data_IF_112624417692
#
_entry.id   IF_112624417692
#
_cell.length_a   1.000
_cell.length_b   1.000
_cell.length_c   1.000
_cell.angle_alpha   90.00
_cell.angle_beta   90.00
_cell.angle_gamma   90.00
#
_symmetry.space_group_name_H-M   'P 1'
#
loop_
_entity.id
_entity.type
_entity.pdbx_description
1 polymer ?
#
# COMPACT_ATOMS: atom_id res chain seq x y z
N UNK A 1 39.51 -22.14 7.55
CA UNK A 1 39.21 -21.22 5.94
C UNK A 1 37.98 -22.46 5.66
N UNK A 2 37.11 -21.54 5.75
CA UNK A 2 35.44 -21.75 5.78
C UNK A 2 34.88 -22.22 4.49
N UNK A 3 34.04 -23.18 4.07
CA UNK A 3 33.49 -23.84 2.28
C UNK A 3 32.48 -22.15 2.35
N UNK A 4 31.95 -22.17 0.86
CA UNK A 4 31.20 -21.07 0.56
C UNK A 4 30.18 -22.34 -0.03
N UNK A 5 28.49 -22.08 1.00
CA UNK A 5 27.84 -22.67 0.25
C UNK A 5 26.18 -21.65 0.56
N UNK A 6 26.20 -20.84 -0.02
CA UNK A 6 25.27 -19.57 -0.17
C UNK A 6 24.87 -19.78 -1.94
N UNK A 7 25.16 -19.99 -2.69
CA UNK A 7 24.85 -19.31 -4.16
C UNK A 7 23.85 -20.18 -4.17
N UNK A 8 23.88 -21.43 -4.20
CA UNK A 8 22.53 -22.22 -4.76
C UNK A 8 21.31 -21.84 -4.10
N UNK A 9 21.06 -22.26 -2.65
CA UNK A 9 19.64 -21.69 -2.50
C UNK A 9 19.18 -20.27 -2.92
N UNK A 10 19.96 -18.86 -3.13
CA UNK A 10 19.43 -17.70 -3.42
C UNK A 10 19.11 -17.87 -4.97
N UNK A 11 20.15 -18.54 -5.89
CA UNK A 11 19.78 -18.94 -7.22
C UNK A 11 18.10 -19.67 -6.83
N UNK A 12 17.75 -20.79 -6.34
CA UNK A 12 16.30 -21.35 -6.23
C UNK A 12 15.47 -20.44 -5.71
N UNK A 13 15.50 -19.36 -4.85
CA UNK A 13 14.50 -18.71 -4.52
C UNK A 13 14.70 -17.84 -5.44
N UNK A 14 14.91 -17.16 -6.43
CA UNK A 14 14.56 -16.15 -6.98
C UNK A 14 14.15 -17.13 -8.42
N UNK A 15 14.80 -18.38 -8.84
CA UNK A 15 13.95 -18.99 -10.04
C UNK A 15 12.62 -19.29 -9.52
N UNK A 16 12.33 -19.61 -8.11
CA UNK A 16 10.22 -19.76 -7.71
C UNK A 16 10.21 -18.25 -7.89
N UNK A 17 10.33 -16.96 -7.26
CA UNK A 17 9.96 -16.00 -7.26
C UNK A 17 9.67 -15.15 -8.40
N UNK A 18 10.59 -15.79 -9.84
CA UNK A 18 10.49 -15.42 -11.12
C UNK A 18 9.07 -16.19 -11.53
N UNK A 19 9.03 -17.85 -11.44
CA UNK A 19 7.96 -18.56 -11.43
C UNK A 19 6.48 -17.91 -11.32
N UNK A 20 6.70 -17.43 -9.80
CA UNK A 20 5.38 -16.87 -9.49
C UNK A 20 5.03 -15.47 -9.96
N UNK A 21 5.75 -15.00 -10.61
CA UNK A 21 5.51 -13.45 -11.32
C UNK A 21 5.07 -14.20 -12.77
N UNK A 22 6.12 -15.35 -13.37
CA UNK A 22 5.33 -15.73 -14.94
C UNK A 22 4.24 -16.02 -14.88
N UNK A 23 3.11 -16.51 -13.51
CA UNK A 23 2.01 -16.63 -13.56
C UNK A 23 1.00 -15.48 -13.12
N UNK A 24 2.05 -14.39 -13.05
CA UNK A 24 0.68 -13.36 -12.95
C UNK A 24 0.56 -12.30 -13.93
N UNK A 25 -0.87 -12.03 -14.13
CA UNK A 25 -0.59 -11.40 -15.40
C UNK A 25 -0.66 -10.26 -15.28
N UNK A 26 0.44 -9.50 -16.30
CA UNK A 26 1.03 -7.98 -16.25
C UNK A 26 -0.19 -7.43 -16.94
N UNK A 27 -0.75 -6.44 -16.42
CA UNK A 27 -1.79 -5.39 -16.96
C UNK A 27 -1.55 -3.80 -17.25
N UNK A 28 -1.42 -3.62 -17.90
CA UNK A 28 -0.90 -1.96 -18.09
C UNK A 28 -2.50 -1.22 -17.59
N UNK A 29 -2.13 0.01 -16.98
CA UNK A 29 -3.39 1.03 -16.73
C UNK A 29 -4.41 1.03 -17.99
N UNK A 30 -5.94 0.89 -18.10
CA UNK A 30 -6.94 0.92 -18.97
C UNK A 30 -8.10 2.13 -18.79
N UNK A 31 -8.05 2.32 -19.84
CA UNK A 31 -9.02 4.06 -19.70
C UNK A 31 -10.62 3.71 -19.60
N UNK A 32 -10.76 2.13 -20.13
CA UNK A 32 -12.00 1.33 -19.92
C UNK A 32 -12.07 -0.12 -19.69
N UNK A 33 -13.02 -0.52 -19.29
CA UNK A 33 -12.61 -2.11 -18.85
C UNK A 33 -13.66 -3.12 -19.53
N UNK A 34 -13.56 -2.21 -20.56
CA UNK A 34 -15.48 -2.96 -21.59
C UNK A 34 -16.60 -2.54 -20.96
N UNK A 35 -17.93 -3.27 -21.34
CA UNK A 35 -19.34 -2.74 -20.51
C UNK A 35 -19.91 -3.63 -19.26
N UNK A 36 -18.84 -4.43 -18.88
CA UNK A 36 -20.00 -4.98 -17.75
C UNK A 36 -19.17 -4.46 -16.48
N UNK A 37 -20.82 -4.32 -15.62
CA UNK A 37 -20.48 -3.42 -14.31
C UNK A 37 -19.52 -3.58 -13.63
N UNK A 38 -18.65 -2.90 -13.21
CA UNK A 38 -17.50 -3.45 -12.57
C UNK A 38 -17.79 -3.15 -11.27
N UNK A 39 -17.41 -4.57 -10.04
CA UNK A 39 -17.60 -4.13 -9.05
C UNK A 39 -16.29 -2.94 -7.87
N UNK A 40 -16.86 -2.71 -6.72
CA UNK A 40 -16.77 -1.25 -6.33
C UNK A 40 -16.63 -1.43 -4.58
N UNK A 41 -15.67 -2.52 -3.88
CA UNK A 41 -16.17 -3.07 -2.53
C UNK A 41 -16.46 -1.89 -1.49
N UNK A 42 -16.09 -0.61 -1.63
CA UNK A 42 -16.10 0.39 -0.86
C UNK A 42 -17.11 1.27 -1.12
N UNK A 43 -17.92 0.82 -2.22
CA UNK A 43 -19.29 1.44 -2.19
C UNK A 43 -20.59 0.20 -2.09
N UNK A 44 -21.11 0.78 -1.00
CA UNK A 44 -22.40 -0.07 -0.18
C UNK A 44 -23.12 -0.35 -1.02
N UNK A 45 -23.44 0.68 -1.68
CA UNK A 45 -24.91 0.91 -3.24
C UNK A 45 -24.81 0.00 -4.38
N UNK A 46 -22.83 0.18 -4.50
CA UNK A 46 -22.54 -0.21 -5.63
C UNK A 46 -22.64 -2.22 -5.87
N UNK A 47 -22.71 -2.86 -6.62
CA UNK A 47 -22.71 -3.99 -7.21
C UNK A 47 -20.87 -4.52 -6.16
N UNK A 48 -21.29 -5.54 -4.86
CA UNK A 48 -20.25 -6.49 -4.16
C UNK A 48 -19.38 -6.99 -5.42
N UNK A 49 -18.26 -7.45 -4.56
CA UNK A 49 -17.21 -8.15 -5.70
C UNK A 49 -17.72 -9.56 -5.79
N UNK A 50 -17.78 -10.38 -6.92
CA UNK A 50 -17.87 -11.98 -7.10
C UNK A 50 -16.69 -12.25 -7.71
N UNK A 51 -16.50 -13.45 -7.46
CA UNK A 51 -14.77 -14.10 -7.97
C UNK A 51 -14.90 -14.14 -9.32
N UNK A 52 -13.95 -14.11 -9.67
CA UNK A 52 -13.77 -14.01 -11.72
C UNK A 52 -14.76 -12.62 -12.28
N UNK A 53 -14.67 -12.23 -11.40
CA UNK A 53 -15.32 -10.64 -11.99
C UNK A 53 -14.55 -9.50 -11.84
N UNK A 54 -14.75 -8.28 -12.50
CA UNK A 54 -13.52 -7.32 -12.59
C UNK A 54 -13.80 -6.25 -11.51
N UNK A 55 -12.93 -5.85 -10.88
CA UNK A 55 -12.84 -4.58 -9.90
C UNK A 55 -12.51 -3.48 -10.18
N UNK A 56 -13.08 -2.14 -9.89
CA UNK A 56 -12.76 -1.05 -10.34
C UNK A 56 -11.38 -0.50 -9.11
N UNK A 57 -10.42 -0.29 -9.70
CA UNK A 57 -8.90 -0.31 -8.96
C UNK A 57 -8.48 0.96 -9.63
N UNK A 58 -8.15 2.21 -8.69
CA UNK A 58 -7.26 3.42 -9.02
C UNK A 58 -6.45 3.54 -7.73
N UNK A 59 -5.17 4.17 -8.76
CA UNK A 59 -4.52 4.66 -7.96
C UNK A 59 -4.27 6.07 -8.30
N UNK A 60 -3.96 6.87 -7.35
CA UNK A 60 -3.59 8.42 -7.02
C UNK A 60 -2.23 8.42 -6.83
N UNK A 61 -1.42 8.81 -7.70
CA UNK A 61 0.04 9.22 -7.77
C UNK A 61 0.53 11.03 -7.02
N UNK A 62 0.95 11.21 -6.16
CA UNK A 62 1.63 12.66 -6.07
C UNK A 62 2.71 12.83 -7.13
N UNK A 63 2.47 13.83 -7.65
CA UNK A 63 3.36 14.47 -8.78
C UNK A 63 4.39 15.35 -8.38
N UNK A 64 5.47 15.30 -8.74
CA UNK A 64 6.54 16.43 -8.43
C UNK A 64 5.94 17.65 -9.13
N UNK A 65 5.86 18.92 -8.41
CA UNK A 65 5.41 20.09 -8.86
C UNK A 65 5.67 20.98 -9.56
N UNK A 66 6.67 20.38 -10.49
CA UNK A 66 6.87 20.55 -12.40
C UNK A 66 6.31 19.87 -13.10
N UNK A 67 5.88 18.71 -12.89
CA UNK A 67 4.30 17.78 -13.25
C UNK A 67 3.33 18.08 -12.97
N UNK A 68 2.96 19.27 -12.12
CA UNK A 68 1.60 19.62 -12.43
C UNK A 68 0.94 20.16 -13.71
N UNK A 69 -0.41 19.99 -13.88
CA UNK A 69 -1.15 20.34 -14.89
C UNK A 69 -2.06 21.24 -14.33
N UNK A 70 -2.61 22.57 -14.68
CA UNK A 70 -3.79 22.76 -14.85
C UNK A 70 -5.73 22.88 -15.87
N UNK A 71 -6.44 22.79 -15.36
CA UNK A 71 -7.45 22.69 -16.46
C UNK A 71 -8.95 23.34 -15.34
N UNK A 72 -8.98 24.20 -16.41
CA UNK A 72 -9.56 25.32 -15.60
C UNK A 72 -9.66 25.96 -14.60
N UNK A 73 -8.70 26.55 -14.43
CA UNK A 73 -8.06 27.13 -13.25
C UNK A 73 -7.25 26.40 -12.06
N UNK A 74 -7.97 25.00 -11.87
CA UNK A 74 -7.70 24.25 -11.16
C UNK A 74 -6.37 23.59 -11.26
N UNK A 75 -5.39 23.47 -10.43
CA UNK A 75 -3.46 22.90 -10.35
C UNK A 75 -4.38 21.35 -10.05
N UNK A 76 -3.63 20.55 -10.61
CA UNK A 76 -3.77 18.90 -10.29
C UNK A 76 -2.16 18.35 -9.68
N UNK A 77 -2.31 17.87 -8.83
CA UNK A 77 -0.75 17.12 -8.15
C UNK A 77 -0.82 15.99 -8.06
N UNK A 78 -1.89 15.16 -8.80
CA UNK A 78 -1.83 13.63 -8.94
C UNK A 78 -2.11 13.21 -10.20
N UNK A 79 -1.28 12.00 -11.00
CA UNK A 79 -1.59 11.46 -12.00
C UNK A 79 -2.38 10.08 -11.13
N UNK A 80 -3.25 9.56 -12.41
CA UNK A 80 -4.28 8.33 -11.58
C UNK A 80 -4.15 7.67 -12.63
N UNK A 81 -3.74 6.34 -11.91
CA UNK A 81 -3.79 4.87 -12.81
C UNK A 81 -5.17 4.30 -12.76
N UNK A 82 -5.79 3.80 -13.67
CA UNK A 82 -7.04 3.27 -13.31
C UNK A 82 -6.48 1.21 -13.96
N UNK A 83 -7.14 0.54 -13.46
CA UNK A 83 -7.02 -0.52 -13.47
C UNK A 83 -8.50 -1.74 -13.47
N UNK A 84 -8.65 -2.89 -14.21
CA UNK A 84 -9.55 -3.54 -14.04
C UNK A 84 -9.21 -4.81 -13.26
N UNK A 85 -8.51 -5.36 -12.45
CA UNK A 85 -8.29 -6.68 -11.85
C UNK A 85 -9.57 -7.68 -11.99
N UNK A 86 -9.36 -8.98 -12.53
CA UNK A 86 -10.12 -10.10 -11.95
C UNK A 86 -10.02 -10.79 -10.59
N UNK A 87 -11.35 -10.14 -9.84
CA UNK A 87 -11.48 -10.16 -8.58
C UNK A 87 -10.44 -12.07 -8.15
N UNK A 88 -10.16 -12.14 -7.48
CA UNK A 88 -9.06 -13.51 -6.90
C UNK A 88 -8.43 -14.03 -7.72
N UNK A 89 -7.55 -13.75 -8.57
CA UNK A 89 -6.68 -13.78 -9.11
C UNK A 89 -5.36 -12.63 -8.65
N UNK A 90 -4.31 -13.63 -8.90
CA UNK A 90 -3.25 -12.57 -8.03
C UNK A 90 -2.74 -11.42 -9.69
N UNK A 91 -2.57 -10.68 -9.77
CA UNK A 91 -2.70 -9.70 -10.40
C UNK A 91 -1.35 -8.50 -10.01
N UNK A 92 -0.47 -8.01 -11.42
CA UNK A 92 1.31 -7.52 -11.44
C UNK A 92 0.27 -5.92 -11.93
N UNK A 93 0.76 -5.06 -11.28
CA UNK A 93 0.69 -3.57 -12.35
C UNK A 93 1.64 -2.76 -12.14
N UNK A 94 2.14 -2.40 -13.52
CA UNK A 94 2.75 -1.50 -13.96
C UNK A 94 2.70 0.24 -13.85
N UNK A 95 3.07 0.70 -12.72
CA UNK A 95 2.79 2.56 -13.13
C UNK A 95 3.60 2.78 -13.64
N UNK A 96 3.71 2.42 -15.24
CA UNK A 96 4.92 3.36 -15.85
C UNK A 96 4.64 4.49 -15.63
N UNK A 97 6.15 5.49 -15.55
CA UNK A 97 6.09 6.49 -15.52
C UNK A 97 6.22 6.93 -14.25
N UNK A 98 5.85 6.69 -13.31
CA UNK A 98 5.35 6.71 -12.08
C UNK A 98 6.69 7.38 -11.13
N UNK A 99 7.66 6.99 -10.79
CA UNK A 99 9.12 6.85 -10.55
C UNK A 99 9.59 8.12 -11.39
N UNK A 100 9.69 8.66 -12.25
CA UNK A 100 9.65 9.47 -12.96
C UNK A 100 9.07 11.19 -12.67
N UNK A 101 7.66 11.01 -12.57
CA UNK A 101 6.34 11.66 -12.06
C UNK A 101 6.35 11.96 -11.31
N UNK A 102 7.22 11.25 -10.08
CA UNK A 102 7.10 11.98 -8.17
C UNK A 102 8.52 12.61 -8.08
N UNK A 103 9.55 12.48 -8.90
CA UNK A 103 10.80 12.58 -8.65
C UNK A 103 11.64 13.42 -9.45
N UNK A 104 11.23 13.57 -10.75
CA UNK A 104 11.71 14.16 -12.12
C UNK A 104 10.90 14.71 -13.02
N UNK A 105 11.29 15.94 -13.53
CA UNK A 105 10.69 16.24 -15.18
C UNK A 105 11.72 16.68 -15.85
N UNK A 106 10.71 17.11 -17.28
CA UNK A 106 11.38 17.19 -18.56
C UNK A 106 11.13 18.61 -19.13
N UNK A 107 12.33 19.24 -19.29
CA UNK A 107 12.57 20.59 -20.46
C UNK A 107 12.84 19.89 -21.63
N UNK A 108 12.48 20.78 -23.02
CA UNK A 108 12.85 20.91 -23.62
C UNK A 108 13.28 22.83 -24.52
N UNK A 109 13.87 22.48 -24.89
CA UNK A 109 14.80 23.77 -25.43
C UNK A 109 14.24 24.18 -26.55
N UNK A 110 13.49 25.13 -26.68
CA UNK A 110 13.03 25.60 -27.39
C UNK A 110 13.27 26.56 -29.17
N UNK A 111 14.61 26.09 -29.26
CA UNK A 111 15.30 26.28 -30.26
C UNK A 111 15.89 25.08 -31.00
N UNK A 112 16.54 23.97 -30.25
CA UNK A 112 16.78 22.87 -31.04
C UNK A 112 15.69 22.11 -30.89
N UNK A 113 14.97 22.24 -29.73
CA UNK A 113 13.96 20.62 -29.29
C UNK A 113 14.70 20.10 -28.57
N UNK A 114 15.60 20.20 -27.75
CA UNK A 114 16.47 18.86 -27.37
C UNK A 114 15.91 18.88 -25.66
N UNK A 115 15.47 17.89 -25.45
CA UNK A 115 14.93 17.29 -24.71
C UNK A 115 16.10 16.46 -23.32
N UNK A 116 15.44 17.57 -22.27
CA UNK A 116 16.69 17.06 -20.76
C UNK A 116 16.06 17.13 -19.73
N UNK A 117 16.32 15.37 -19.32
CA UNK A 117 15.52 15.02 -18.03
C UNK A 117 16.32 15.57 -16.77
N UNK A 118 15.81 16.58 -15.79
CA UNK A 118 16.00 16.97 -14.53
C UNK A 118 15.28 16.20 -13.28
N UNK A 119 16.23 16.26 -12.09
CA UNK A 119 15.23 16.16 -11.04
C UNK A 119 14.76 17.15 -10.36
N UNK A 120 13.77 17.13 -9.59
CA UNK A 120 12.45 17.55 -8.74
C UNK A 120 12.75 18.91 -7.95
N UNK A 121 12.92 19.50 -8.03
CA UNK A 121 13.91 20.84 -7.18
C UNK A 121 12.82 20.37 -5.68
N UNK A 122 11.45 19.93 -5.59
CA UNK A 122 10.86 19.72 -4.47
C UNK A 122 11.20 17.95 -3.96
N UNK A 123 12.42 17.97 -3.58
CA UNK A 123 12.85 16.19 -3.36
C UNK A 123 11.54 15.78 -1.99
N UNK A 124 10.31 16.21 -1.37
CA UNK A 124 9.62 15.78 -0.57
C UNK A 124 9.11 14.66 -0.68
N UNK A 125 8.19 13.93 0.40
CA UNK A 125 7.31 12.94 0.09
C UNK A 125 6.58 12.97 -0.50
N UNK A 126 6.55 11.35 -1.23
CA UNK A 126 5.40 11.16 -2.34
C UNK A 126 4.91 10.17 -2.30
N UNK A 127 3.23 10.31 -2.05
CA UNK A 127 2.52 8.67 -1.96
C UNK A 127 1.96 8.46 -3.19
N UNK A 128 1.55 7.00 -2.88
CA UNK A 128 0.51 6.44 -3.41
C UNK A 128 -1.11 6.51 -2.82
N UNK A 129 -2.09 6.37 -3.09
CA UNK A 129 -3.06 6.12 -2.42
C UNK A 129 -4.06 5.48 -3.40
N UNK A 130 -5.11 4.66 -2.54
CA UNK A 130 -5.76 3.92 -3.28
C UNK A 130 -6.84 4.25 -3.21
N UNK A 131 -7.85 4.45 -4.29
CA UNK A 131 -9.01 5.49 -4.58
C UNK A 131 -9.73 3.95 -3.84
N UNK A 132 -10.71 4.25 -2.81
CA UNK A 132 -11.66 3.97 -2.13
C UNK A 132 -11.42 2.91 -1.06
N UNK A 133 -10.27 3.15 -0.79
CA UNK A 133 -9.89 2.73 0.58
C UNK A 133 -9.53 3.39 2.04
N UNK A 134 -10.63 4.40 2.13
CA UNK A 134 -10.80 5.48 2.76
C UNK A 134 -11.68 4.75 4.25
N UNK A 135 -11.78 5.24 5.16
CA UNK A 135 -12.38 5.07 6.37
C UNK A 135 -13.77 4.93 6.43
N UNK A 136 -14.67 4.18 6.97
CA UNK A 136 -16.01 4.06 7.19
C UNK A 136 -16.67 5.75 7.10
N UNK A 137 -16.25 6.94 7.59
CA UNK A 137 -16.66 8.36 7.53
C UNK A 137 -16.51 8.83 5.96
N UNK A 138 -15.33 8.33 5.89
CA UNK A 138 -14.94 8.62 4.27
C UNK A 138 -14.12 7.71 3.47
N UNK A 139 -15.13 6.98 2.26
CA UNK A 139 -14.52 6.30 1.70
C UNK A 139 -13.17 6.21 0.58
N UNK A 140 -13.63 7.38 -0.35
CA UNK A 140 -13.01 7.85 -1.48
C UNK A 140 -11.53 7.91 -0.98
N UNK A 141 -11.17 8.69 0.15
CA UNK A 141 -10.02 9.40 0.27
C UNK A 141 -9.42 8.69 1.52
N UNK A 142 -8.08 7.43 1.32
CA UNK A 142 -7.47 7.25 2.56
C UNK A 142 -7.02 8.55 3.18
N UNK A 143 -7.06 8.58 4.44
CA UNK A 143 -5.93 9.57 5.27
C UNK A 143 -4.65 9.25 5.58
N UNK A 144 -3.73 10.17 4.90
CA UNK A 144 -2.22 10.04 5.11
C UNK A 144 -1.79 9.81 6.02
N UNK A 145 -1.01 8.79 6.19
CA UNK A 145 -0.41 8.59 7.73
C UNK A 145 -1.40 7.49 8.62
N UNK A 146 -2.44 7.80 8.72
CA UNK A 146 -3.39 6.29 9.20
C UNK A 146 -3.36 5.70 8.04
N UNK A 147 -3.97 5.63 7.16
CA UNK A 147 -4.44 4.49 6.56
C UNK A 147 -3.31 3.38 5.83
N UNK A 148 -3.73 2.14 5.74
CA UNK A 148 -3.04 1.40 5.16
C UNK A 148 -3.27 1.81 3.71
N UNK A 149 -4.39 2.21 3.24
CA UNK A 149 -4.69 2.69 1.56
C UNK A 149 -3.68 3.31 0.99
N UNK A 150 -2.93 4.76 2.01
CA UNK A 150 -1.57 4.97 1.90
C UNK A 150 -0.10 4.55 1.64
N UNK A 151 0.45 4.73 0.99
CA UNK A 151 2.19 4.40 1.05
C UNK A 151 2.70 5.55 0.70
N UNK A 152 3.79 5.73 1.01
CA UNK A 152 5.55 6.63 0.82
C UNK A 152 5.77 5.55 -0.32
N UNK A 153 6.37 6.82 -1.68
CA UNK A 153 6.72 6.10 -2.94
C UNK A 153 8.28 6.75 -3.56
N UNK A 154 8.87 7.87 -2.70
CA UNK A 154 9.57 8.69 -3.04
C UNK A 154 9.87 9.62 -2.01
N UNK A 155 10.97 10.07 -2.04
CA UNK A 155 11.69 10.32 -1.02
C UNK A 155 13.21 11.13 -1.48
N UNK A 156 13.50 12.48 -0.43
CA UNK A 156 14.76 12.91 -0.72
C UNK A 156 15.86 11.34 -0.17
N UNK A 157 16.96 10.63 -1.23
CA UNK A 157 17.56 10.18 -0.60
C UNK A 157 18.70 10.66 0.08
N UNK A 158 19.52 12.00 0.12
CA UNK A 158 20.48 12.31 0.32
C UNK A 158 21.41 11.96 1.57
N UNK A 159 20.45 12.38 2.22
CA UNK A 159 20.87 12.06 3.78
C UNK A 159 21.37 10.52 4.31
N UNK A 160 20.05 9.81 4.21
CA UNK A 160 20.64 7.99 3.48
C UNK A 160 21.88 7.60 2.75
N UNK A 161 22.04 7.82 1.57
CA UNK A 161 22.86 7.80 0.70
C UNK A 161 24.30 8.48 0.97
N UNK A 162 24.38 9.77 1.47
CA UNK A 162 25.80 10.33 1.57
C UNK A 162 25.74 11.12 -0.32
N UNK A 163 25.19 11.15 -1.02
CA UNK A 163 24.79 11.15 -2.74
C UNK A 163 24.33 12.58 -2.72
N UNK A 164 24.36 13.65 -3.10
CA UNK A 164 23.42 14.73 -3.40
C UNK A 164 23.01 14.82 -4.21
N UNK A 165 21.57 14.93 -4.31
CA UNK A 165 20.40 15.07 -4.99
C UNK A 165 20.11 13.45 -5.12
N UNK A 166 20.43 12.27 -4.73
CA UNK A 166 19.40 11.51 -4.82
C UNK A 166 18.27 11.09 -3.92
N UNK A 167 17.52 10.29 -5.44
CA UNK A 167 16.38 10.22 -4.42
C UNK A 167 16.05 8.64 -4.47
N UNK A 168 15.16 8.52 -3.38
CA UNK A 168 14.88 6.65 -2.77
C UNK A 168 13.58 6.94 -3.52
N UNK A 169 13.28 5.49 -4.59
CA UNK A 169 12.05 5.57 -5.20
C UNK A 169 11.44 3.70 -5.29
N UNK A 170 10.21 3.74 -4.56
CA UNK A 170 10.00 2.31 -3.73
C UNK A 170 9.79 1.58 -5.42
N UNK A 171 10.01 0.72 -5.72
CA UNK A 171 9.69 -0.46 -7.10
C UNK A 171 8.59 -1.20 -6.96
N UNK A 172 8.69 -1.88 -5.46
CA UNK A 172 7.97 -2.98 -5.37
C UNK A 172 6.81 -2.85 -4.46
N UNK A 173 5.29 -2.60 -4.32
CA UNK A 173 4.77 -2.75 -3.47
C UNK A 173 3.79 -4.06 -3.23
N UNK A 174 3.14 -4.37 -2.47
CA UNK A 174 1.98 -5.85 -2.40
C UNK A 174 1.06 -4.60 -2.14
N UNK A 175 -0.28 -4.88 -2.31
CA UNK A 175 -1.66 -4.40 -1.70
C UNK A 175 -2.69 -5.64 -1.34
N UNK A 176 -2.76 -5.41 -0.58
CA UNK A 176 -3.98 -6.68 0.11
C UNK A 176 -5.83 -6.18 -0.19
N UNK A 177 -6.35 -6.73 -0.47
CA UNK A 177 -7.60 -6.75 -0.51
C UNK A 177 -8.47 -7.56 -0.24
N UNK A 178 -8.60 -7.43 1.38
CA UNK A 178 -9.75 -8.08 1.97
C UNK A 178 -11.04 -7.84 1.98
N UNK A 179 -11.82 -8.89 1.39
CA UNK A 179 -13.65 -8.42 1.06
C UNK A 179 -13.92 -9.87 2.20
N UNK A 180 -15.32 -8.97 2.45
CA UNK A 180 -16.13 -9.92 3.53
C UNK A 180 -17.63 -9.73 2.24
N UNK A 181 -18.23 -10.90 2.47
CA UNK A 181 -19.33 -10.74 1.41
C UNK A 181 -19.24 -9.61 -0.03
N UNK A 182 -18.00 -9.52 -0.39
CA UNK A 182 -17.35 -9.47 -1.58
C UNK A 182 -17.71 -7.73 -1.38
N UNK A 183 -17.99 -6.96 -0.13
CA UNK A 183 -17.39 -5.75 0.07
C UNK A 183 -16.13 -5.50 1.12
N UNK A 184 -15.67 -4.25 1.60
CA UNK A 184 -14.92 -3.72 2.31
C UNK A 184 -15.30 -4.17 3.84
N UNK A 185 -14.81 -4.66 4.54
CA UNK A 185 -15.21 -4.89 6.13
C UNK A 185 -14.35 -3.86 7.37
N UNK A 186 -15.37 -2.91 7.65
CA UNK A 186 -14.67 -1.93 8.42
C UNK A 186 -15.32 -2.87 10.11
N UNK A 187 -13.91 -3.74 10.47
CA UNK A 187 -14.58 -3.91 12.01
C UNK A 187 -15.04 -2.90 13.00
N UNK A 188 -16.21 -3.36 14.14
CA UNK A 188 -16.52 -2.41 14.44
C UNK A 188 -15.44 -2.01 15.79
N UNK A 189 -15.24 -0.99 16.49
CA UNK A 189 -14.08 -0.71 17.75
C UNK A 189 -15.79 -0.76 18.40
N UNK A 190 -15.57 -1.39 19.96
CA UNK A 190 -16.50 -0.97 20.60
C UNK A 190 -17.09 0.30 20.67
N UNK A 191 -19.01 0.69 21.11
CA UNK A 191 -19.46 1.72 20.83
C UNK A 191 -18.71 3.16 21.64
N UNK A 192 -18.55 3.96 21.28
CA UNK A 192 -18.22 5.22 21.20
C UNK A 192 -19.14 5.95 23.06
N UNK A 193 -19.16 5.51 24.18
CA UNK A 193 -19.99 5.57 24.76
C UNK A 193 -20.54 7.59 24.72
N UNK A 194 -21.82 7.73 24.52
CA UNK A 194 -21.93 9.16 24.57
C UNK A 194 -21.27 10.08 25.78
N UNK A 195 -20.76 11.40 24.92
CA UNK A 195 -20.51 12.32 25.44
C UNK A 195 -20.96 13.53 25.68
N UNK A 196 -21.05 13.65 27.09
CA UNK A 196 -21.75 14.92 27.33
C UNK A 196 -21.21 16.39 26.90
N UNK A 197 -21.38 16.87 26.36
CA UNK A 197 -21.17 18.47 26.66
C UNK A 197 -21.84 19.52 26.95
N UNK A 198 -21.20 20.52 27.30
CA UNK A 198 -22.22 21.56 28.04
C UNK A 198 -22.72 22.19 27.07
N UNK A 199 -23.58 22.71 27.50
CA UNK A 199 -24.45 23.47 26.40
C UNK A 199 -24.15 24.92 26.47
N UNK A 200 -23.73 25.36 25.70
CA UNK A 200 -23.01 26.84 25.49
C UNK A 200 -24.20 27.94 25.79
N UNK A 201 -25.72 27.36 25.78
CA UNK A 201 -26.39 27.70 25.83
C UNK A 201 -27.76 28.20 27.66
N UNK A 202 -26.95 27.24 28.37
CA UNK A 202 -26.74 26.92 29.38
C UNK A 202 -26.50 28.56 30.30
N UNK A 203 -28.46 29.07 30.79
CA UNK A 203 -27.87 30.39 31.37
C UNK A 203 -27.76 29.77 33.03
N UNK A 204 -26.72 29.21 33.37
CA UNK A 204 -26.68 28.73 35.21
C UNK A 204 -27.17 29.92 36.06
N UNK A 205 -27.43 31.34 35.70
CA UNK A 205 -27.49 32.39 36.62
C UNK A 205 -29.31 32.43 36.42
N UNK A 206 -29.29 32.17 35.19
CA UNK A 206 -31.66 31.96 35.57
C UNK A 206 -31.85 30.85 35.70
N UNK A 207 -31.13 29.61 36.13
CA UNK A 207 -32.12 28.70 36.82
C UNK A 207 -31.90 28.09 38.25
N UNK A 208 -33.53 28.78 38.52
CA UNK A 208 -33.04 28.00 40.05
C UNK A 208 -33.89 26.60 40.11
N UNK A 209 -33.45 26.25 41.77
CA UNK A 209 -34.02 24.62 41.73
C UNK A 209 -35.09 24.17 41.72
N UNK A 210 -36.18 25.40 41.58
CA UNK A 210 -37.73 25.01 41.95
C UNK A 210 -38.37 25.20 40.34
N UNK A 211 -38.01 25.62 39.65
CA UNK A 211 -38.01 25.94 37.98
C UNK A 211 -39.16 24.66 37.47
N UNK A 212 -39.91 24.21 37.58
CA UNK A 212 -40.57 23.35 36.86
C UNK A 212 -41.94 24.06 35.86
N UNK A 213 -41.26 25.16 34.87
CA UNK A 213 -42.18 25.25 34.23
C UNK A 213 -41.28 25.55 33.09
N UNK A 214 -41.24 25.44 31.69
CA UNK A 214 -40.25 26.04 30.56
C UNK A 214 -41.13 26.73 30.25
N UNK A 215 -40.55 28.53 30.23
CA UNK A 215 -40.28 29.30 29.45
C UNK A 215 -40.09 29.31 28.22
N UNK A 216 -40.47 29.23 26.48
CA UNK A 216 -39.64 28.77 25.43
C UNK A 216 -38.61 29.54 24.78
N UNK A 217 -38.13 30.59 26.18
CA UNK A 217 -36.66 31.15 26.05
C UNK A 217 -35.59 30.93 27.22
N UNK A 218 -35.39 29.85 27.89
CA UNK A 218 -34.50 29.47 29.04
C UNK A 218 -34.17 27.82 29.03
N UNK A 219 -32.87 27.93 27.97
CA UNK A 219 -32.77 26.36 28.58
C UNK A 219 -31.95 26.45 29.54
N UNK A 220 -32.36 25.62 30.33
CA UNK A 220 -31.27 24.47 31.85
C UNK A 220 -31.09 23.34 31.58
N UNK A 221 -30.49 23.37 30.35
CA UNK A 221 -29.77 21.33 29.96
C UNK A 221 -28.57 21.92 30.11
N UNK A 222 -28.17 21.25 31.19
CA UNK A 222 -26.52 21.68 31.60
C UNK A 222 -25.30 20.69 30.49
N UNK A 223 -26.17 19.71 30.13
CA UNK A 223 -25.46 18.74 29.67
C UNK A 223 -26.40 18.58 28.19
N UNK A 224 -25.55 18.92 27.05
CA UNK A 224 -26.38 18.19 25.82
C UNK A 224 -26.00 16.82 25.30
N UNK A 225 -26.64 15.92 25.11
CA UNK A 225 -26.30 14.53 24.55
C UNK A 225 -25.28 15.14 23.16
N UNK A 226 -23.97 15.16 22.98
CA UNK A 226 -23.40 15.22 22.15
C UNK A 226 -23.31 14.01 21.50
N UNK A 227 -23.77 14.09 19.89
CA UNK A 227 -23.84 12.03 19.28
C UNK A 227 -22.46 11.99 19.40
N UNK A 228 -21.82 11.28 20.00
CA UNK A 228 -20.25 10.82 19.90
C UNK A 228 -20.18 10.70 18.63
N UNK A 229 -19.30 11.53 17.59
CA UNK A 229 -18.22 11.47 16.29
C UNK A 229 -18.38 10.17 16.19
N UNK A 230 -18.64 9.25 15.06
CA UNK A 230 -18.74 7.99 14.91
C UNK A 230 -17.33 7.84 14.60
N UNK A 231 -16.66 7.07 15.44
CA UNK A 231 -15.22 6.43 15.34
C UNK A 231 -14.99 6.07 13.89
N UNK A 232 -14.09 6.54 13.41
CA UNK A 232 -13.40 6.79 11.82
C UNK A 232 -12.57 4.52 12.35
N UNK A 233 -12.88 4.53 11.28
CA UNK A 233 -12.86 3.05 11.03
C UNK A 233 -12.45 2.55 9.87
N UNK A 234 -11.11 2.08 9.82
CA UNK A 234 -10.34 0.96 8.75
C UNK A 234 -10.57 0.23 7.99
N UNK A 235 -10.37 -0.42 6.92
CA UNK A 235 -10.89 -1.70 7.04
C UNK A 235 -10.19 -2.83 6.82
N UNK A 236 -10.20 -3.69 7.28
CA UNK A 236 -9.86 -4.66 7.48
C UNK A 236 -8.97 -5.48 6.50
N UNK A 237 -7.82 -5.61 6.52
CA UNK A 237 -7.37 -6.56 5.90
C UNK A 237 -6.93 -5.91 4.45
N UNK A 238 -7.11 -4.28 4.22
CA UNK A 238 -7.46 -3.91 3.05
C UNK A 238 -5.94 -2.55 3.13
N UNK A 239 -5.31 -2.64 1.70
CA UNK A 239 -4.22 -1.48 1.44
C UNK A 239 -2.84 -2.59 1.49
N UNK A 240 -1.82 -1.35 1.43
CA UNK A 240 -0.48 -1.71 1.33
C UNK A 240 -0.02 -2.53 2.78
N UNK A 241 0.50 -3.81 2.01
CA UNK A 241 1.55 -4.46 3.35
C UNK A 241 3.21 -3.80 2.93
N UNK A 242 4.01 -3.79 3.78
CA UNK A 242 5.46 -3.80 3.92
C UNK A 242 6.01 -4.68 3.21
N UNK A 243 6.83 -4.45 2.26
CA UNK A 243 7.70 -5.71 1.66
C UNK A 243 9.40 -5.84 1.89
N UNK A 244 9.12 -4.86 3.33
CA UNK A 244 10.42 -4.98 3.91
C UNK A 244 10.52 -5.95 5.16
N UNK A 245 11.11 -6.25 6.06
CA UNK A 245 10.93 -7.03 7.43
C UNK A 245 11.59 -6.37 8.55
N UNK A 246 11.56 -6.35 9.36
CA UNK A 246 11.72 -6.02 10.66
C UNK A 246 13.21 -5.63 11.06
N UNK A 247 14.48 -6.42 10.09
CA UNK A 247 15.87 -6.42 10.03
C UNK A 247 16.03 -5.11 9.08
N UNK A 248 14.86 -4.52 8.26
CA UNK A 248 15.33 -3.26 6.89
C UNK A 248 15.93 -4.16 6.10
N UNK A 249 15.39 -5.15 5.72
CA UNK A 249 15.61 -6.04 4.26
C UNK A 249 14.15 -6.03 3.47
N UNK A 250 14.72 -6.32 2.34
CA UNK A 250 13.79 -6.10 1.25
C UNK A 250 13.53 -7.95 1.23
N UNK A 251 12.51 -7.87 1.15
CA UNK A 251 12.15 -9.52 1.24
C UNK A 251 11.16 -9.92 -0.02
N UNK A 252 11.38 -8.81 -1.29
CA UNK A 252 10.46 -8.92 -2.63
C UNK A 252 11.57 -8.77 -3.58
N UNK A 253 12.72 -8.38 -3.53
CA UNK A 253 13.86 -8.54 -4.48
C UNK A 253 15.04 -8.99 -3.74
N UNK A 254 15.91 -8.44 -5.12
CA UNK A 254 17.44 -8.97 -4.67
C UNK A 254 17.78 -8.14 -3.88
N UNK A 255 18.16 -8.93 -2.63
CA UNK A 255 18.90 -7.98 -1.38
C UNK A 255 20.22 -7.19 -1.73
N UNK A 256 20.86 -7.37 -2.50
CA UNK A 256 22.09 -6.73 -3.15
C UNK A 256 21.53 -5.39 -4.36
N UNK A 257 20.57 -5.30 -4.82
CA UNK A 257 19.98 -4.23 -5.66
C UNK A 257 19.07 -3.37 -4.87
N UNK A 258 18.38 -4.34 -4.15
CA UNK A 258 17.15 -2.91 -3.37
C UNK A 258 17.30 -2.89 -2.41
N UNK A 259 16.41 -1.84 -1.37
CA UNK A 259 16.74 -1.63 -0.22
C UNK A 259 15.27 -1.03 -0.05
N UNK A 260 15.31 -0.54 1.67
CA UNK A 260 13.95 -0.26 1.81
C UNK A 260 13.80 0.79 2.44
N UNK A 261 13.22 2.03 1.40
CA UNK A 261 12.50 2.78 1.73
C UNK A 261 11.19 3.66 2.40
N UNK A 262 11.73 4.19 3.39
CA UNK A 262 10.72 4.75 4.44
C UNK A 262 11.85 5.17 5.64
N UNK A 263 10.57 5.61 6.49
CA UNK A 263 11.39 6.24 7.54
C UNK A 263 10.69 5.53 9.10
N UNK A 264 10.01 4.29 8.84
CA UNK A 264 9.59 3.96 10.09
C UNK A 264 9.92 2.15 9.72
N UNK A 265 10.54 1.42 10.72
CA UNK A 265 10.87 0.36 10.57
C UNK A 265 10.33 -0.73 10.62
N UNK A 266 10.23 -1.66 9.54
CA UNK A 266 8.99 -2.58 9.92
C UNK A 266 8.41 -2.02 8.81
N UNK A 267 7.94 -1.20 8.34
CA UNK A 267 6.63 -0.50 7.29
C UNK A 267 7.51 -0.06 6.30
N UNK A 268 8.73 -0.16 5.99
CA UNK A 268 9.26 0.27 4.26
C UNK A 268 9.35 -0.48 3.41
N UNK A 269 9.50 0.24 2.11
CA UNK A 269 9.36 -0.69 0.99
C UNK A 269 10.26 -1.13 -0.06
N UNK A 270 10.45 -2.15 -0.12
CA UNK A 270 11.83 -2.41 -1.31
C UNK A 270 11.38 -1.51 -2.54
N UNK A 271 12.73 -0.57 -2.11
CA UNK A 271 13.13 0.46 -3.37
C UNK A 271 14.30 0.40 -3.67
N UNK A 272 14.85 1.49 -5.13
CA UNK A 272 15.79 2.00 -5.12
C UNK A 272 16.40 3.64 -5.08
N UNK A 273 17.62 3.27 -4.65
CA UNK A 273 18.25 4.93 -4.60
C UNK A 273 18.51 4.94 -6.28
N UNK A 274 18.86 6.54 -6.83
CA UNK A 274 18.70 7.07 -7.76
C UNK A 274 19.06 8.67 -8.05
N UNK A 275 20.20 9.02 -8.69
CA UNK A 275 20.48 10.62 -8.81
C UNK A 275 20.48 11.07 -10.04
N UNK A 276 20.71 10.12 -10.96
CA UNK A 276 20.61 10.19 -12.33
C UNK A 276 18.68 10.30 -12.98
N UNK A 277 18.49 11.42 -13.71
CA UNK A 277 16.94 11.43 -14.08
C UNK A 277 17.19 10.22 -14.93
N UNK A 278 18.15 10.47 -16.15
CA UNK A 278 17.77 9.49 -17.37
C UNK A 278 17.67 7.83 -16.84
N UNK A 279 18.32 7.00 -15.69
CA UNK A 279 18.47 6.11 -14.87
C UNK A 279 16.25 6.26 -14.66
N UNK A 280 16.19 6.77 -13.85
CA UNK A 280 14.97 7.27 -12.79
C UNK A 280 13.78 6.50 -13.80
N UNK A 281 13.78 7.19 -15.21
CA UNK A 281 13.02 6.88 -16.34
C UNK A 281 13.01 5.42 -16.55
N UNK A 282 13.68 4.70 -16.33
CA UNK A 282 14.26 3.09 -16.62
C UNK A 282 13.42 2.72 -15.51
N UNK A 283 13.20 2.96 -14.56
CA UNK A 283 12.84 2.22 -13.47
C UNK A 283 11.07 2.22 -12.98
N UNK A 284 10.54 0.85 -13.18
CA UNK A 284 9.55 0.78 -12.73
C UNK A 284 8.89 0.43 -11.44
N UNK A 285 7.72 1.08 -11.30
CA UNK A 285 6.95 0.55 -9.83
C UNK A 285 6.18 -0.90 -10.17
N UNK A 286 5.88 -1.55 -9.36
CA UNK A 286 5.02 -2.51 -9.53
C UNK A 286 4.10 -2.62 -8.35
N UNK A 287 3.10 -2.55 -8.80
CA UNK A 287 2.37 -3.54 -7.60
C UNK A 287 1.37 -4.51 -7.38
N UNK A 288 1.70 -5.60 -6.38
CA UNK A 288 1.36 -6.53 -6.35
C UNK A 288 0.11 -6.70 -5.96
N UNK A 289 -1.13 -7.95 -6.58
CA UNK A 289 -2.61 -7.58 -6.00
C UNK A 289 -3.12 -8.62 -5.45
N UNK A 290 -3.18 -9.10 -3.99
CA UNK A 290 -3.79 -10.40 -3.57
C UNK A 290 -5.12 -10.15 -3.31
N UNK A 291 -6.05 -11.38 -2.87
CA UNK A 291 -7.21 -10.97 -2.40
C UNK A 291 -7.49 -11.61 -1.11
N UNK A 292 -8.30 -11.59 -0.06
CA UNK A 292 -8.60 -12.33 0.88
C UNK A 292 -10.13 -12.11 1.42
N UNK A 293 -10.60 -13.26 2.01
CA UNK A 293 -11.67 -13.08 2.98
C UNK A 293 -12.77 -13.89 1.76
N UNK A 294 -13.95 -13.65 1.41
CA UNK A 294 -15.10 -14.08 0.67
C UNK A 294 -15.68 -12.37 0.05
N UNK A 295 -16.58 -13.50 -1.35
CA UNK A 295 -17.37 -12.92 -2.68
C UNK A 295 -18.53 -13.00 -1.81
N UNK A 296 -18.82 -12.12 -2.59
CA UNK A 296 -20.47 -11.53 -2.75
C UNK A 296 -21.47 -12.94 -2.61
N UNK A 297 -20.90 -14.00 -3.26
CA UNK A 297 -21.62 -15.40 -3.15
C UNK A 297 -20.88 -16.37 -1.77
N UNK A 298 -20.02 -15.23 -0.77
CA UNK A 298 -19.42 -16.13 0.27
C UNK A 298 -18.29 -17.64 -0.01
N UNK A 299 -17.76 -17.20 -1.15
CA UNK A 299 -16.95 -18.02 -1.72
C UNK A 299 -15.66 -17.54 -1.06
N UNK A 300 -14.63 -18.22 -1.20
CA UNK A 300 -12.96 -18.29 -0.72
C UNK A 300 -12.67 -17.49 -1.31
N UNK A 301 -11.79 -16.61 -1.07
CA UNK A 301 -10.71 -16.04 -1.86
C UNK A 301 -9.47 -16.80 -1.56
N UNK A 302 -8.62 -16.93 -2.61
CA UNK A 302 -7.68 -18.07 -2.37
C UNK A 302 -6.23 -17.63 -3.11
N UNK A 303 -6.53 -16.45 -3.94
CA UNK A 303 -5.41 -15.56 -4.57
C UNK A 303 -3.98 -15.07 -3.29
N UNK A 304 -5.20 -15.03 -2.31
CA UNK A 304 -3.70 -14.35 -0.72
C UNK A 304 -2.91 -15.63 -0.65
N UNK A 305 -2.96 -16.58 -0.84
CA UNK A 305 -2.09 -17.98 -0.75
C UNK A 305 -1.20 -17.82 -2.11
N UNK A 306 -1.21 -17.23 -2.32
CA UNK A 306 -0.31 -16.90 -4.06
C UNK A 306 0.42 -15.69 -3.81
N UNK A 307 -0.39 -14.92 -2.84
CA UNK A 307 1.01 -13.61 -2.73
C UNK A 307 2.48 -14.21 -2.34
N UNK A 308 2.91 -13.76 -3.45
CA UNK A 308 4.72 -13.72 -3.36
C UNK A 308 5.31 -13.38 -2.01
N UNK A 309 5.13 -12.45 -1.12
CA UNK A 309 5.26 -11.91 0.51
C UNK A 309 5.13 -12.94 1.16
N UNK A 310 3.64 -13.28 1.47
CA UNK A 310 3.59 -14.30 2.08
C UNK A 310 4.31 -15.61 2.35
N UNK A 311 4.66 -16.40 0.61
CA UNK A 311 5.83 -16.97 0.34
C UNK A 311 7.31 -16.59 0.63
N UNK A 312 7.37 -15.59 0.79
CA UNK A 312 9.22 -14.86 1.25
C UNK A 312 9.26 -15.06 2.88
N UNK A 313 8.01 -14.55 3.17
CA UNK A 313 8.76 -14.60 4.47
C UNK A 313 7.92 -15.95 5.29
N UNK A 314 7.25 -16.69 4.69
CA UNK A 314 6.83 -17.63 4.86
C UNK A 314 8.76 -18.62 4.75
N UNK A 315 9.48 -19.18 3.83
CA UNK A 315 10.73 -19.38 3.00
C UNK A 315 11.97 -18.99 4.07
N UNK A 316 11.84 -17.97 4.80
CA UNK A 316 12.83 -16.74 5.78
C UNK A 316 12.27 -17.39 7.40
N UNK A 317 11.18 -17.50 7.52
CA UNK A 317 10.73 -17.44 9.25
C UNK A 317 10.38 -19.18 9.48
N UNK A 318 11.61 -19.75 9.14
CA UNK A 318 12.01 -21.18 10.40
C UNK A 318 11.72 -22.33 9.00
N UNK A 319 11.25 -22.21 8.24
CA UNK A 319 10.59 -23.58 7.23
C UNK A 319 11.65 -24.14 6.48
N UNK A 320 12.39 -23.38 5.45
CA UNK A 320 13.62 -23.80 4.77
C UNK A 320 14.87 -23.95 5.63
N UNK A 321 15.00 -23.13 6.42
CA UNK A 321 16.40 -22.71 7.15
C UNK A 321 16.48 -24.04 8.27
N UNK A 322 15.74 -24.32 9.03
CA UNK A 322 15.25 -25.85 9.93
C UNK A 322 15.70 -26.86 9.01
N UNK A 323 15.05 -27.08 7.64
CA UNK A 323 14.60 -28.08 7.03
C UNK A 323 16.27 -28.39 6.28
N UNK A 324 16.75 -26.94 5.91
CA UNK A 324 18.11 -26.87 5.27
C UNK A 324 18.89 -27.15 6.47
N UNK A 325 19.25 -26.58 7.76
CA UNK A 325 20.04 -27.26 9.17
C UNK A 325 19.74 -28.87 9.07
N UNK A 326 18.59 -29.61 9.01
CA UNK A 326 18.21 -30.88 9.10
C UNK A 326 18.64 -32.19 8.39
N UNK A 327 18.15 -31.35 6.87
CA UNK A 327 19.43 -32.19 5.90
C UNK A 327 20.61 -32.19 6.24
N UNK A 328 21.53 -30.78 6.48
CA UNK A 328 23.22 -30.85 6.44
C UNK A 328 22.85 -31.39 7.64
N UNK A 329 22.43 -31.82 8.99
CA UNK A 329 22.55 -32.56 10.18
C UNK A 329 22.24 -34.19 9.53
N UNK A 330 21.74 -34.37 8.76
CA UNK A 330 21.63 -35.63 7.95
C UNK A 330 22.75 -35.82 6.71
N UNK A 331 23.16 -35.37 6.46
CA UNK A 331 24.25 -35.62 5.93
C UNK A 331 25.80 -35.28 6.64
N UNK A 332 26.12 -34.85 7.84
CA UNK A 332 27.36 -34.99 8.43
C UNK A 332 26.92 -35.93 9.60
N UNK A 333 25.99 -36.80 9.40
CA UNK A 333 26.24 -38.10 10.11
C UNK A 333 27.48 -39.45 9.45
N UNK A 334 28.22 -38.87 9.70
CA UNK A 334 29.22 -39.55 10.36
C UNK A 334 29.87 -40.50 9.25
N UNK A 335 30.68 -40.29 8.12
CA UNK A 335 31.43 -40.90 7.19
C UNK A 335 32.34 -41.83 8.30
N UNK A 336 32.34 -41.62 9.10
CA UNK A 336 33.51 -41.68 10.32
C UNK A 336 32.84 -43.34 10.58
N UNK A 337 31.67 -43.38 10.85
CA UNK A 337 31.00 -44.74 11.58
C UNK A 337 30.47 -45.97 10.25
N UNK A 338 31.36 -45.31 9.29
CA UNK A 338 31.50 -46.62 8.07
C UNK A 338 32.62 -47.28 7.26
N UNK A 339 33.60 -46.65 8.06
CA UNK A 339 35.15 -47.59 8.38
C UNK A 339 35.23 -48.23 9.52
N UNK A 340 34.73 -49.37 9.85
CA UNK A 340 35.69 -50.09 10.73
C UNK A 340 36.92 -50.64 10.48
N UNK A 341 38.31 -50.11 11.37
CA UNK A 341 39.38 -50.86 11.41
C UNK A 341 39.26 -51.24 12.76
#
# INVERSE_FOLDING_TARGET
MLPPRVPRLLAVLCLTVALALLCCEKTRAQSSCGSTPLCKPYDRQGPACTRKRRMDLRFFLDTSRENNFTVSAQTYHIATYGFCPVVDQLSSFTLTGAPFLTSSYITTDETTGEVTDHLSLNMGPRYLSVYGFGASNSTTYPERDSSTGTVLIAVNGSRTTGVTNSVGIVTILSLEIGLQNGLFNYIDAAVASETTATDSNNNSLLCTPNSTAPSDSINCVKNVPVPAAEPMRLPAKVGFVPTCNAQDVCVMGDPSVYTCIGNVLGKKNCGVYKSNPTEIRDVQMTVLVSYYGTDSRRNVLTSGGQNPLNFATFARENAFQAFAHKVTSFFEVNLSDVVGV
#
